data_IF_257591626930
#
_entry.id   IF_257591626930
#
_cell.length_a   1.000
_cell.length_b   1.000
_cell.length_c   1.000
_cell.angle_alpha   90.00
_cell.angle_beta   90.00
_cell.angle_gamma   90.00
#
_symmetry.space_group_name_H-M   'P 1'
#
loop_
_entity.id
_entity.type
_entity.pdbx_description
1 polymer ?
#
# COMPACT_ATOMS: atom_id res chain seq x y z
N UNK A 1 2.53 -17.10 -33.15
CA UNK A 1 1.77 -18.81 -32.27
C UNK A 1 1.44 -18.14 -31.06
N UNK A 2 0.23 -18.60 -30.68
CA UNK A 2 -0.38 -18.10 -29.04
C UNK A 2 -0.16 -19.64 -28.31
N UNK A 3 0.77 -19.30 -27.14
CA UNK A 3 1.05 -20.63 -26.88
C UNK A 3 0.14 -20.94 -25.69
N UNK A 4 -0.92 -21.69 -25.67
CA UNK A 4 -1.51 -22.14 -24.14
C UNK A 4 -1.13 -22.73 -23.13
N UNK A 5 -1.35 -22.41 -22.33
CA UNK A 5 0.11 -22.82 -20.92
C UNK A 5 -1.51 -23.91 -20.05
N UNK A 6 -0.59 -24.63 -18.84
CA UNK A 6 -1.89 -25.14 -18.20
C UNK A 6 -2.72 -24.67 -17.15
N UNK A 7 -3.86 -24.53 -16.88
CA UNK A 7 -4.83 -23.98 -16.23
C UNK A 7 -4.25 -24.14 -15.26
N UNK A 8 -4.51 -23.13 -14.33
CA UNK A 8 -4.62 -23.03 -12.64
C UNK A 8 -5.77 -21.98 -12.47
N UNK A 9 -5.97 -22.68 -10.50
CA UNK A 9 -7.21 -22.49 -9.73
C UNK A 9 -7.52 -20.70 -10.01
N UNK A 10 -6.38 -19.91 -9.57
CA UNK A 10 -6.61 -18.54 -8.96
C UNK A 10 -5.40 -17.85 -9.97
N UNK A 11 -6.00 -16.98 -11.02
CA UNK A 11 -4.55 -16.14 -11.41
C UNK A 11 -4.80 -14.43 -11.06
N UNK A 12 -3.70 -14.27 -10.79
CA UNK A 12 -3.69 -12.41 -10.32
C UNK A 12 -2.96 -11.90 -10.75
N UNK A 13 -3.26 -10.79 -11.47
CA UNK A 13 -2.48 -9.63 -12.14
C UNK A 13 -2.49 -8.54 -11.50
N UNK A 14 -0.68 -8.74 -11.57
CA UNK A 14 0.10 -7.63 -11.16
C UNK A 14 0.42 -7.62 -9.25
N UNK A 15 1.33 -7.66 -8.91
CA UNK A 15 1.86 -8.17 -7.09
C UNK A 15 2.48 -7.18 -6.48
N UNK A 16 1.61 -5.99 -6.38
CA UNK A 16 1.94 -4.57 -5.63
C UNK A 16 1.29 -5.14 -4.25
N UNK A 17 1.20 -4.74 -3.17
CA UNK A 17 0.18 -5.03 -1.95
C UNK A 17 -1.37 -5.70 -1.97
N UNK A 18 -1.70 -5.59 -2.75
CA UNK A 18 -3.26 -5.92 -2.95
C UNK A 18 -2.92 -7.49 -3.74
N UNK A 19 -2.53 -7.75 -4.38
CA UNK A 19 -1.67 -8.72 -5.44
C UNK A 19 -0.90 -9.95 -4.28
N UNK A 20 0.09 -8.93 -3.50
CA UNK A 20 0.77 -9.92 -2.54
C UNK A 20 0.46 -9.98 -1.38
N UNK A 21 -0.39 -9.52 -0.74
CA UNK A 21 -1.43 -9.97 0.34
C UNK A 21 -2.26 -11.41 -0.01
N UNK A 22 -2.98 -10.98 -1.30
CA UNK A 22 -4.01 -12.33 -2.09
C UNK A 22 -3.00 -13.54 -2.15
N UNK A 23 -1.60 -13.49 -3.22
CA UNK A 23 -0.29 -14.43 -2.94
C UNK A 23 -0.61 -15.08 -1.95
N UNK A 24 -0.11 -14.89 -0.73
CA UNK A 24 0.05 -15.00 0.68
C UNK A 24 -1.42 -15.75 1.07
N UNK A 25 -1.97 -14.92 1.15
CA UNK A 25 -3.68 -15.78 1.81
C UNK A 25 -4.08 -17.00 0.97
N UNK A 26 -4.15 -16.60 -0.05
CA UNK A 26 -4.70 -17.57 -1.12
C UNK A 26 -3.46 -18.89 -1.35
N UNK A 27 -2.37 -18.89 -1.28
CA UNK A 27 -1.38 -19.67 -0.89
C UNK A 27 -1.14 -21.01 -0.19
N UNK A 28 -1.97 -20.50 1.34
CA UNK A 28 -2.33 -21.54 2.12
C UNK A 28 -3.25 -22.04 1.90
N UNK A 29 -4.34 -22.02 0.67
CA UNK A 29 -5.72 -22.71 0.71
C UNK A 29 -5.43 -23.99 -0.24
N UNK A 30 -4.27 -23.91 -0.67
CA UNK A 30 -3.74 -25.26 -1.30
C UNK A 30 -4.36 -25.56 -2.80
N UNK A 31 -4.86 -24.33 -2.88
CA UNK A 31 -5.41 -24.45 -4.84
C UNK A 31 -3.84 -23.76 -5.37
N UNK A 32 -4.08 -23.85 -6.73
CA UNK A 32 -2.78 -23.75 -7.41
C UNK A 32 -2.77 -21.93 -7.86
N UNK A 33 -2.00 -21.13 -7.56
CA UNK A 33 -2.02 -19.47 -7.77
C UNK A 33 -0.86 -19.26 -8.52
N UNK A 34 -1.12 -18.47 -9.50
CA UNK A 34 0.04 -17.88 -10.25
C UNK A 34 -0.31 -16.24 -10.67
N UNK A 35 0.77 -15.82 -10.37
CA UNK A 35 0.59 -14.29 -10.41
C UNK A 35 1.44 -13.59 -11.76
N UNK A 36 1.30 -12.86 -12.13
CA UNK A 36 1.83 -12.14 -13.43
C UNK A 36 1.84 -11.12 -13.24
N UNK A 37 3.15 -10.27 -13.30
CA UNK A 37 3.89 -9.17 -12.87
C UNK A 37 5.03 -8.92 -14.49
N UNK A 38 4.08 -7.65 -14.62
CA UNK A 38 5.19 -7.32 -16.36
C UNK A 38 6.55 -6.33 -15.87
N UNK A 39 6.51 -6.03 -14.78
CA UNK A 39 8.35 -5.74 -14.06
C UNK A 39 8.94 -6.49 -14.08
N UNK A 40 9.93 -6.17 -13.13
CA UNK A 40 11.26 -7.25 -12.41
C UNK A 40 11.09 -7.40 -11.09
N UNK A 41 11.61 -8.41 -10.63
CA UNK A 41 11.75 -8.93 -8.96
C UNK A 41 12.70 -7.68 -8.70
N UNK A 42 12.64 -7.13 -7.19
CA UNK A 42 13.92 -6.14 -6.74
C UNK A 42 14.17 -6.75 -5.33
N UNK A 43 15.11 -6.50 -4.75
CA UNK A 43 15.69 -6.93 -3.20
C UNK A 43 16.48 -5.70 -3.11
N UNK A 44 16.45 -5.77 -1.67
CA UNK A 44 17.13 -4.46 -1.02
C UNK A 44 18.63 -4.89 -1.05
N UNK A 45 18.75 -6.07 -1.20
CA UNK A 45 20.58 -6.48 -1.13
C UNK A 45 21.10 -5.80 -2.72
N UNK A 46 20.24 -6.21 -4.03
CA UNK A 46 20.68 -5.99 -5.40
C UNK A 46 20.23 -4.94 -5.66
N UNK A 47 19.70 -3.77 -5.21
CA UNK A 47 18.94 -2.91 -5.95
C UNK A 47 18.51 -1.71 -5.00
N UNK A 48 18.66 -1.88 -3.42
CA UNK A 48 18.52 -0.64 -2.38
C UNK A 48 20.02 -0.33 -1.74
N UNK A 49 20.62 -1.54 -1.49
CA UNK A 49 21.72 -1.89 -0.81
C UNK A 49 22.50 -1.02 -2.01
N UNK A 50 23.71 0.09 -2.05
CA UNK A 50 24.57 0.24 -2.91
C UNK A 50 25.74 0.65 -1.96
N UNK A 51 26.70 -0.64 -1.20
CA UNK A 51 27.34 -0.50 -0.52
C UNK A 51 28.85 0.30 -1.09
N UNK A 52 29.04 0.40 -2.40
CA UNK A 52 30.01 0.94 -2.77
C UNK A 52 29.30 2.39 -3.82
N UNK A 53 28.43 2.90 -3.55
CA UNK A 53 27.99 4.31 -3.96
C UNK A 53 28.22 5.17 -2.35
N UNK A 54 28.48 5.51 -2.07
CA UNK A 54 28.45 7.03 -0.95
C UNK A 54 27.82 8.21 -1.14
N UNK A 55 27.78 8.51 -2.03
CA UNK A 55 26.82 9.76 -2.46
C UNK A 55 25.22 9.48 -2.67
N UNK A 56 24.81 10.69 -3.07
CA UNK A 56 23.43 10.75 -3.30
C UNK A 56 23.02 10.06 -4.71
N UNK A 57 24.33 9.60 -5.27
CA UNK A 57 23.80 9.10 -6.85
C UNK A 57 23.32 7.87 -6.59
N UNK A 58 23.53 6.91 -5.53
CA UNK A 58 22.67 5.44 -5.12
C UNK A 58 21.47 5.73 -4.81
N UNK A 59 20.81 7.22 -4.80
CA UNK A 59 19.39 7.57 -4.56
C UNK A 59 18.93 7.95 -5.83
N UNK A 60 19.29 8.18 -6.94
CA UNK A 60 19.34 8.55 -8.77
C UNK A 60 18.40 7.14 -8.69
N UNK A 61 19.15 6.05 -8.26
CA UNK A 61 19.42 4.33 -8.82
C UNK A 61 18.10 3.82 -8.18
N UNK A 62 17.98 4.27 -7.16
CA UNK A 62 16.34 3.39 -6.52
C UNK A 62 15.27 4.08 -6.92
N UNK A 63 15.10 5.49 -7.93
CA UNK A 63 13.78 6.02 -8.62
C UNK A 63 13.36 5.21 -9.61
N UNK A 64 13.92 4.55 -10.56
CA UNK A 64 14.07 3.55 -11.19
C UNK A 64 12.95 2.45 -11.28
N UNK A 65 12.05 2.42 -9.91
CA UNK A 65 11.41 1.81 -9.89
C UNK A 65 9.85 2.23 -9.98
N UNK A 66 10.07 3.38 -10.59
CA UNK A 66 8.56 4.16 -10.99
C UNK A 66 8.36 4.07 -12.43
N UNK A 67 6.97 4.12 -12.73
CA UNK A 67 6.99 3.98 -14.27
C UNK A 67 7.43 4.85 -14.76
N UNK A 68 7.34 4.57 -16.03
CA UNK A 68 7.76 5.75 -17.21
C UNK A 68 6.54 5.98 -17.50
N UNK A 69 5.83 7.10 -17.46
CA UNK A 69 4.87 8.12 -18.23
C UNK A 69 5.08 8.22 -19.83
N UNK A 70 6.48 8.01 -20.20
CA UNK A 70 6.84 8.24 -21.48
C UNK A 70 6.71 7.42 -22.58
N UNK A 71 7.28 5.98 -21.88
CA UNK A 71 6.83 4.45 -22.06
C UNK A 71 5.40 4.02 -21.76
N UNK A 72 4.80 3.96 -20.43
CA UNK A 72 4.01 3.24 -20.09
C UNK A 72 2.29 4.25 -20.46
N UNK A 73 2.03 4.61 -20.84
CA UNK A 73 0.67 5.42 -20.85
C UNK A 73 -0.38 4.89 -19.54
N UNK A 74 -0.85 6.06 -19.11
CA UNK A 74 -1.21 6.16 -17.95
C UNK A 74 -2.56 7.03 -18.46
N UNK A 75 -3.88 6.47 -18.71
CA UNK A 75 -4.59 7.22 -18.65
C UNK A 75 -6.00 7.22 -17.26
N UNK A 76 -6.41 8.83 -17.93
CA UNK A 76 -7.71 8.86 -16.24
C UNK A 76 -9.16 9.60 -16.89
N UNK A 77 -9.73 9.13 -16.55
CA UNK A 77 -11.08 9.63 -16.99
C UNK A 77 -12.30 10.35 -15.37
N UNK A 78 -12.98 10.99 -15.63
CA UNK A 78 -13.39 11.42 -14.54
C UNK A 78 -15.16 10.37 -14.19
N UNK A 79 -15.77 10.20 -15.16
CA UNK A 79 -16.84 9.32 -15.74
C UNK A 79 -16.65 8.27 -16.79
N UNK A 80 -17.48 7.31 -16.80
CA UNK A 80 -17.19 5.93 -17.49
C UNK A 80 -17.79 6.80 -19.31
N UNK A 81 -18.43 7.87 -19.25
CA UNK A 81 -18.68 8.60 -20.99
C UNK A 81 -17.73 9.60 -20.94
N UNK A 82 -17.20 10.09 -20.29
CA UNK A 82 -15.70 10.57 -20.94
C UNK A 82 -14.70 10.05 -21.73
N UNK A 83 -14.07 10.43 -22.49
CA UNK A 83 -12.69 10.12 -22.81
C UNK A 83 -11.64 9.52 -22.31
N UNK A 84 -10.85 8.63 -22.04
CA UNK A 84 -9.89 8.64 -21.03
C UNK A 84 -8.60 9.18 -21.77
N UNK A 85 -8.24 9.78 -21.04
CA UNK A 85 -7.04 11.33 -21.57
C UNK A 85 -5.71 10.39 -20.65
N UNK A 86 -4.36 10.85 -21.37
CA UNK A 86 -3.26 10.34 -21.24
C UNK A 86 -2.77 11.55 -20.12
N UNK A 87 -2.14 10.51 -18.98
CA UNK A 87 -1.21 11.56 -17.80
C UNK A 87 0.15 11.34 -18.01
N UNK A 88 0.15 13.39 -18.56
CA UNK A 88 1.55 13.53 -19.18
C UNK A 88 2.32 13.72 -18.05
N UNK A 89 2.19 14.05 -16.63
CA UNK A 89 3.40 14.23 -15.78
C UNK A 89 2.56 13.37 -14.42
N UNK A 90 3.47 12.88 -13.72
CA UNK A 90 3.29 11.94 -12.65
C UNK A 90 3.57 13.19 -11.53
N UNK A 91 1.95 13.71 -10.77
CA UNK A 91 2.27 14.63 -10.15
C UNK A 91 2.65 13.78 -8.16
N UNK A 92 1.43 13.97 -7.93
CA UNK A 92 1.03 13.37 -6.82
C UNK A 92 1.01 11.20 -6.91
N UNK A 93 0.53 11.03 -8.02
CA UNK A 93 0.38 10.06 -8.21
C UNK A 93 1.40 9.29 -8.82
N UNK A 94 2.25 8.36 -8.34
CA UNK A 94 3.55 8.03 -8.91
C UNK A 94 3.37 5.91 -8.26
N UNK A 95 2.71 5.24 -9.90
CA UNK A 95 2.64 4.08 -9.95
C UNK A 95 3.77 3.46 -10.62
N UNK A 96 4.53 2.67 -9.20
CA UNK A 96 5.22 1.69 -9.34
C UNK A 96 5.74 0.43 -10.25
N UNK A 97 6.22 0.27 -11.09
CA UNK A 97 6.46 -1.08 -11.47
C UNK A 97 7.42 -2.10 -10.92
N UNK A 98 7.16 -3.43 -11.48
CA UNK A 98 7.76 -4.67 -10.45
C UNK A 98 7.09 -5.32 -9.40
N UNK A 99 7.79 -6.28 -9.04
CA UNK A 99 7.31 -6.72 -7.72
C UNK A 99 7.29 -5.83 -6.62
N UNK A 100 5.78 -5.97 -6.05
CA UNK A 100 5.86 -5.19 -5.29
C UNK A 100 4.91 -3.72 -5.72
N UNK A 101 4.71 -3.40 -6.75
CA UNK A 101 3.98 -1.98 -7.37
C UNK A 101 4.99 -0.85 -6.59
N UNK A 102 3.53 0.25 -6.60
CA UNK A 102 3.61 0.76 -5.69
C UNK A 102 4.46 1.18 -4.20
N UNK A 103 4.21 -0.23 -4.02
CA UNK A 103 4.68 -0.23 -2.10
C UNK A 103 5.77 -0.81 -2.16
N UNK A 104 6.82 -0.48 -3.19
CA UNK A 104 8.11 -0.81 -3.20
C UNK A 104 8.77 1.36 -2.68
N UNK A 105 7.96 1.90 -3.15
CA UNK A 105 8.31 3.30 -2.92
C UNK A 105 7.81 4.25 -2.38
N UNK A 106 6.61 3.89 -1.94
CA UNK A 106 5.27 4.79 -1.24
C UNK A 106 6.10 5.01 -0.01
N UNK A 107 5.54 6.09 1.14
CA UNK A 107 6.21 6.85 2.28
C UNK A 107 6.16 6.10 3.63
N UNK A 108 5.30 5.21 3.42
CA UNK A 108 5.12 4.34 4.84
C UNK A 108 3.55 5.16 5.16
N UNK A 109 3.01 5.89 4.68
CA UNK A 109 2.13 6.31 6.02
C UNK A 109 1.16 5.49 5.77
N UNK A 110 0.32 5.30 7.25
CA UNK A 110 -0.69 4.12 7.52
C UNK A 110 -1.87 4.34 8.23
N UNK A 111 -2.52 5.25 7.12
CA UNK A 111 -4.19 5.96 7.79
C UNK A 111 -4.65 5.12 8.28
N UNK A 112 -5.43 5.07 9.28
CA UNK A 112 -6.51 4.14 8.90
C UNK A 112 -8.24 5.45 9.10
N UNK A 113 -8.87 4.96 8.35
CA UNK A 113 -9.94 5.85 7.52
C UNK A 113 -10.90 5.66 9.30
N UNK A 114 -12.06 6.79 9.05
CA UNK A 114 -12.96 6.80 10.47
C UNK A 114 -14.12 6.27 9.63
N UNK A 115 -15.47 6.12 10.67
CA UNK A 115 -16.71 5.40 10.44
C UNK A 115 -17.36 6.94 9.14
N UNK A 116 -16.92 8.13 9.10
CA UNK A 116 -17.29 9.21 8.72
C UNK A 116 -16.84 9.01 7.18
N UNK A 117 -15.55 8.42 6.34
CA UNK A 117 -15.11 8.22 5.39
C UNK A 117 -15.37 7.17 4.58
N UNK A 118 -15.71 6.00 5.51
CA UNK A 118 -16.76 4.94 4.88
C UNK A 118 -18.28 4.93 4.44
N UNK A 119 -19.05 6.27 5.03
CA UNK A 119 -20.31 6.35 4.93
C UNK A 119 -19.91 8.21 4.40
N UNK A 120 -19.12 8.69 3.57
CA UNK A 120 -19.35 9.87 3.44
C UNK A 120 -20.85 10.48 2.68
N UNK A 121 -21.27 10.01 1.84
CA UNK A 121 -22.13 10.37 1.11
C UNK A 121 -23.51 10.67 2.52
N UNK A 122 -23.81 9.50 2.76
CA UNK A 122 -24.83 9.39 3.85
C UNK A 122 -24.61 10.42 4.72
N UNK A 123 -23.44 10.36 5.37
CA UNK A 123 -22.92 11.57 6.29
C UNK A 123 -23.07 13.46 6.11
N UNK A 124 -23.30 13.26 4.85
CA UNK A 124 -23.04 14.87 4.21
C UNK A 124 -24.55 14.59 3.56
N UNK A 125 -25.72 13.65 3.66
CA UNK A 125 -26.81 13.75 3.36
C UNK A 125 -27.86 14.52 4.09
N UNK A 126 -27.31 13.41 5.36
CA UNK A 126 -27.67 13.71 7.01
C UNK A 126 -27.92 15.20 7.43
N UNK A 127 -26.49 15.66 7.25
CA UNK A 127 -26.04 16.67 7.49
C UNK A 127 -26.45 17.94 7.00
N UNK A 128 -26.40 17.90 5.98
CA UNK A 128 -26.82 19.31 4.86
C UNK A 128 -28.05 18.66 4.14
N UNK A 129 -28.42 17.35 4.02
CA UNK A 129 -29.66 17.28 3.06
C UNK A 129 -29.04 16.75 1.67
N UNK A 130 -30.35 16.08 1.41
CA UNK A 130 -29.95 15.06 0.18
C UNK A 130 -29.37 15.49 -0.89
N UNK A 131 -29.95 16.72 -0.87
CA UNK A 131 -29.45 17.88 -2.60
C UNK A 131 -28.22 18.93 -2.27
N UNK A 132 -27.53 18.31 -1.18
CA UNK A 132 -26.30 19.14 -1.14
C UNK A 132 -25.13 18.92 -1.93
N UNK A 133 -24.89 17.33 -2.06
CA UNK A 133 -23.90 16.44 -3.08
C UNK A 133 -24.82 17.34 -4.75
N UNK A 134 -23.68 17.79 -5.28
CA UNK A 134 -24.13 17.73 -6.74
C UNK A 134 -24.16 16.36 -7.60
N UNK A 135 -25.52 16.55 -8.31
CA UNK A 135 -25.47 15.33 -9.32
C UNK A 135 -24.96 14.26 -10.29
N UNK A 136 -24.11 15.44 -10.24
CA UNK A 136 -22.42 15.21 -11.32
C UNK A 136 -21.56 14.75 -10.21
N UNK A 137 -21.48 15.09 -9.06
CA UNK A 137 -20.17 14.34 -8.49
C UNK A 137 -20.56 12.47 -8.01
N UNK A 138 -19.63 11.48 -7.95
CA UNK A 138 -19.59 10.26 -7.88
C UNK A 138 -19.37 9.55 -6.21
N UNK A 139 -19.69 10.90 -5.29
CA UNK A 139 -19.68 10.50 -4.26
C UNK A 139 -20.23 9.38 -3.47
N UNK A 140 -19.60 8.43 -3.16
CA UNK A 140 -20.53 7.34 -2.28
C UNK A 140 -20.05 6.31 -1.59
N UNK A 141 -21.01 6.15 -0.67
CA UNK A 141 -20.83 5.56 1.09
C UNK A 141 -19.85 3.90 0.46
N UNK A 142 -18.51 2.96 0.83
CA UNK A 142 -18.33 2.12 0.52
C UNK A 142 -18.58 0.56 0.41
N UNK A 143 -19.96 0.35 1.27
CA UNK A 143 -20.59 -0.66 1.20
C UNK A 143 -19.91 -1.64 2.67
N UNK A 144 -19.58 -1.21 3.52
CA UNK A 144 -18.37 -1.47 4.71
C UNK A 144 -18.02 -0.51 5.44
N UNK A 145 -17.68 -0.75 6.94
CA UNK A 145 -17.92 -0.42 8.00
C UNK A 145 -16.77 0.23 8.47
N UNK A 146 -15.93 0.74 9.23
CA UNK A 146 -14.80 0.57 9.82
C UNK A 146 -14.62 -0.64 11.02
N UNK A 147 -15.92 -0.64 11.67
CA UNK A 147 -15.80 -1.99 12.66
C UNK A 147 -15.17 -3.42 12.03
N UNK A 148 -16.31 -3.15 10.63
CA UNK A 148 -15.58 -4.78 9.85
C UNK A 148 -14.31 -4.58 9.45
N UNK A 149 -13.82 -3.67 9.15
CA UNK A 149 -12.21 -3.48 8.52
C UNK A 149 -11.03 -3.38 9.69
N UNK A 150 -11.58 -2.93 10.70
CA UNK A 150 -10.76 -2.75 11.93
C UNK A 150 -9.37 -3.90 11.97
N UNK A 151 -10.14 -5.15 12.06
CA UNK A 151 -9.04 -6.24 12.22
C UNK A 151 -8.45 -6.60 11.72
N UNK A 152 -8.38 -6.13 10.17
CA UNK A 152 -7.82 -6.06 9.35
C UNK A 152 -6.48 -4.84 9.05
N UNK A 153 -7.43 -4.40 9.65
CA UNK A 153 -5.87 -2.67 9.67
C UNK A 153 -5.28 -3.22 10.48
N UNK A 154 -5.30 -3.89 11.63
CA UNK A 154 -4.74 -4.35 12.94
C UNK A 154 -3.53 -5.27 12.27
N UNK A 155 -4.34 -6.23 11.47
CA UNK A 155 -3.50 -6.94 10.89
C UNK A 155 -2.20 -6.85 10.19
N UNK A 156 -2.84 -5.99 9.07
CA UNK A 156 -1.97 -5.59 8.29
C UNK A 156 -0.53 -4.57 8.70
N UNK A 157 -1.33 -3.42 9.79
CA UNK A 157 -0.46 -3.33 10.96
C UNK A 157 0.86 -3.93 11.67
N UNK A 158 0.58 -4.74 11.83
CA UNK A 158 1.29 -6.02 12.44
C UNK A 158 2.20 -6.69 11.13
N UNK A 159 1.74 -7.09 10.21
CA UNK A 159 2.47 -7.17 9.22
C UNK A 159 3.30 -6.41 8.14
N UNK A 160 2.99 -5.15 8.40
CA UNK A 160 4.34 -4.10 7.76
C UNK A 160 5.06 -3.14 8.93
N UNK A 161 5.16 -3.78 10.02
CA UNK A 161 5.54 -2.82 11.01
C UNK A 161 5.28 -1.76 11.36
N UNK A 162 4.20 -1.33 11.35
CA UNK A 162 3.72 0.50 11.76
C UNK A 162 4.47 0.73 13.25
N UNK A 163 5.06 1.73 13.19
CA UNK A 163 5.18 2.83 14.30
C UNK A 163 4.12 4.28 13.90
N UNK A 164 4.16 3.69 15.94
CA UNK A 164 2.68 4.72 15.50
C UNK A 164 2.22 5.15 17.31
N UNK A 165 1.11 5.61 17.22
CA UNK A 165 1.00 5.99 18.87
C UNK A 165 -0.98 5.74 18.72
N UNK A 166 -1.79 5.22 19.68
CA UNK A 166 -3.50 5.09 19.00
C UNK A 166 -3.42 6.17 20.16
N UNK A 167 -4.58 6.74 19.18
CA UNK A 167 -5.13 7.46 20.03
C UNK A 167 -6.55 7.40 20.91
N UNK A 168 -6.89 6.33 21.02
CA UNK A 168 -8.54 5.68 20.91
C UNK A 168 -8.49 4.17 21.05
N UNK A 169 -8.16 3.40 21.79
CA UNK A 169 -8.40 2.16 22.22
C UNK A 169 -9.06 1.51 23.38
N UNK A 170 -10.31 0.68 22.46
CA UNK A 170 -12.05 0.02 22.74
C UNK A 170 -12.17 1.02 23.58
N UNK A 171 -12.34 2.41 22.61
CA UNK A 171 -13.33 3.60 23.10
C UNK A 171 -12.69 5.11 24.02
N UNK A 172 -11.39 4.32 24.69
CA UNK A 172 -10.70 5.16 26.02
C UNK A 172 -9.44 6.19 25.02
N UNK A 173 -9.96 7.41 25.18
CA UNK A 173 -8.80 8.03 24.73
C UNK A 173 -7.36 7.83 25.01
N UNK A 174 -6.52 7.87 24.33
CA UNK A 174 -4.79 8.23 24.78
C UNK A 174 -4.65 9.05 24.35
N UNK A 175 -3.59 10.07 25.67
CA UNK A 175 -2.65 10.93 25.30
C UNK A 175 -1.75 10.56 24.26
N UNK A 176 -1.94 11.88 23.54
CA UNK A 176 -0.53 11.77 22.32
C UNK A 176 -0.35 10.99 20.97
N UNK A 177 -1.57 10.51 21.38
CA UNK A 177 -2.24 9.45 19.85
C UNK A 177 -3.93 10.84 19.07
N UNK A 178 -3.71 10.30 18.21
CA UNK A 178 -4.67 10.95 17.07
C UNK A 178 -6.23 11.11 17.77
N UNK A 179 -6.24 12.56 18.39
CA UNK A 179 -7.94 12.44 19.16
C UNK A 179 -9.31 12.12 18.36
N UNK A 180 -8.99 12.30 17.08
CA UNK A 180 -10.11 11.69 16.08
C UNK A 180 -9.96 10.25 15.78
N UNK A 181 -9.65 9.30 16.20
CA UNK A 181 -8.94 8.07 15.78
C UNK A 181 -10.12 7.46 16.31
N UNK A 182 -10.73 6.63 14.98
CA UNK A 182 -11.85 5.42 15.41
C UNK A 182 -11.43 4.65 16.38
N UNK A 183 -12.46 3.68 17.37
CA UNK A 183 -11.78 2.84 18.31
C UNK A 183 -11.15 1.76 17.81
N UNK A 184 -10.00 1.26 18.43
CA UNK A 184 -9.18 0.26 17.74
C UNK A 184 -8.63 -0.82 19.09
N UNK A 185 -8.72 -2.15 18.49
CA UNK A 185 -8.58 -3.41 19.57
C UNK A 185 -7.11 -2.97 19.96
N UNK A 186 -5.97 -2.63 19.76
CA UNK A 186 -4.68 -2.66 20.37
C UNK A 186 -4.24 -1.10 19.66
N UNK A 187 -3.13 -0.85 20.52
CA UNK A 187 -1.81 0.06 20.00
C UNK A 187 -1.16 -0.57 18.88
N UNK A 188 -0.34 -0.17 18.15
CA UNK A 188 0.13 -0.13 17.24
C UNK A 188 1.71 -1.13 17.63
N UNK A 189 2.26 -1.75 16.62
CA UNK A 189 3.11 -2.83 17.00
C UNK A 189 4.58 -2.51 17.46
N UNK A 190 4.85 -1.06 16.85
CA UNK A 190 6.06 -0.11 17.82
C UNK A 190 5.57 1.09 17.71
N UNK A 191 6.28 1.33 18.93
CA UNK A 191 6.67 3.15 19.50
C UNK A 191 6.59 3.76 18.21
N UNK A 192 6.27 5.41 18.38
CA UNK A 192 6.30 6.67 17.36
C UNK A 192 8.18 6.44 16.91
N UNK A 193 8.26 6.80 15.72
CA UNK A 193 9.30 7.04 15.27
C UNK A 193 9.81 8.71 16.03
N UNK A 194 11.13 8.58 16.14
CA UNK A 194 11.64 9.77 16.82
C UNK A 194 11.20 10.74 16.36
N UNK A 195 11.21 11.72 16.64
CA UNK A 195 10.99 13.78 15.90
C UNK A 195 11.84 14.00 15.59
N UNK A 196 12.38 14.12 14.48
CA UNK A 196 12.78 15.47 13.86
C UNK A 196 13.28 16.67 14.74
N UNK A 197 13.98 17.64 14.42
CA UNK A 197 14.16 18.74 15.22
C UNK A 197 13.01 19.53 14.50
N UNK A 198 12.75 19.58 13.19
CA UNK A 198 11.66 20.30 12.48
C UNK A 198 10.31 19.71 13.06
N UNK A 199 9.81 18.47 13.27
CA UNK A 199 8.62 17.66 14.25
C UNK A 199 8.71 18.62 15.33
N UNK A 200 9.55 18.60 15.73
CA UNK A 200 9.61 18.76 17.56
C UNK A 200 9.38 20.30 17.72
N UNK A 201 9.54 20.96 16.76
CA UNK A 201 9.49 22.53 17.21
C UNK A 201 8.37 22.71 16.60
N UNK A 202 7.30 22.10 15.43
CA UNK A 202 6.08 22.43 14.91
C UNK A 202 5.07 21.82 16.24
N UNK A 203 5.40 20.36 16.66
CA UNK A 203 4.70 19.99 17.81
C UNK A 203 4.39 21.36 19.05
N UNK A 204 5.47 21.39 19.39
CA UNK A 204 5.42 22.58 20.50
C UNK A 204 4.60 23.89 20.07
N UNK A 205 4.70 24.73 18.57
CA UNK A 205 4.44 25.37 18.62
C UNK A 205 2.42 25.34 18.66
N UNK A 206 2.39 23.98 18.02
CA UNK A 206 0.82 23.72 17.45
C UNK A 206 0.27 23.34 19.23
N UNK A 207 0.84 23.05 20.14
CA UNK A 207 0.62 22.71 21.54
C UNK A 207 0.06 24.32 21.85
N UNK A 208 0.91 25.10 22.02
CA UNK A 208 1.25 26.85 22.21
C UNK A 208 -0.24 27.25 21.96
N UNK A 209 -0.87 26.92 20.23
CA UNK A 209 -1.81 27.27 19.70
C UNK A 209 -3.14 26.98 20.29
N UNK A 210 -3.19 25.49 21.39
CA UNK A 210 -3.82 24.75 21.36
C UNK A 210 -4.41 23.55 20.93
N UNK A 211 -3.73 22.96 19.61
CA UNK A 211 -4.17 22.30 18.41
C UNK A 211 -3.61 20.68 19.69
N UNK A 212 -3.16 19.96 19.11
CA UNK A 212 -3.18 18.62 19.67
C UNK A 212 -2.33 17.91 18.48
N UNK A 213 -1.07 17.90 18.40
CA UNK A 213 -0.33 17.08 17.77
C UNK A 213 -0.23 15.85 17.95
N UNK A 214 0.11 15.27 16.85
CA UNK A 214 0.15 13.21 17.36
C UNK A 214 1.31 12.72 16.14
N UNK A 215 2.04 11.67 16.92
CA UNK A 215 3.31 11.09 15.82
C UNK A 215 1.96 10.63 14.14
N UNK A 216 2.68 10.62 12.80
CA UNK A 216 2.12 9.98 11.87
C UNK A 216 1.91 8.53 12.21
N UNK A 217 1.38 8.14 12.09
CA UNK A 217 1.30 6.16 11.89
C UNK A 217 2.11 5.91 10.24
N UNK A 218 3.14 5.14 11.05
CA UNK A 218 4.24 4.53 9.61
C UNK A 218 4.75 3.47 9.61
N UNK A 219 4.75 2.80 8.50
CA UNK A 219 5.12 1.26 8.11
C UNK A 219 6.59 1.52 8.00
N UNK A 220 7.16 2.41 8.74
CA UNK A 220 8.78 2.26 9.11
C UNK A 220 8.94 1.82 10.18
N UNK A 221 9.88 0.68 10.36
CA UNK A 221 10.13 0.55 11.74
C UNK A 221 10.87 1.34 12.48
N UNK A 222 10.36 1.64 13.73
CA UNK A 222 11.13 2.65 14.62
C UNK A 222 12.36 1.97 15.61
N UNK A 223 12.27 0.41 15.28
CA UNK A 223 13.16 -0.32 15.87
C UNK A 223 13.23 -2.20 15.46
N UNK A 224 13.96 -2.62 15.35
CA UNK A 224 14.03 -4.30 15.10
C UNK A 224 13.00 -4.59 15.42
N UNK A 225 12.29 -5.24 14.71
CA UNK A 225 11.25 -6.52 14.41
C UNK A 225 10.82 -7.36 13.49
N UNK A 226 10.39 -8.15 14.57
CA UNK A 226 10.29 -9.83 13.72
C UNK A 226 8.31 -9.56 13.08
N UNK A 227 7.89 -9.96 12.47
CA UNK A 227 6.24 -9.36 12.05
C UNK A 227 5.74 -11.33 12.60
N UNK A 228 4.55 -11.28 12.39
CA UNK A 228 3.78 -12.34 12.59
C UNK A 228 4.28 -13.83 11.96
N UNK A 229 4.64 -13.15 10.76
CA UNK A 229 4.55 -14.05 9.68
C UNK A 229 6.26 -14.37 9.18
N UNK A 230 6.86 -14.07 10.20
CA UNK A 230 8.40 -14.57 10.44
C UNK A 230 9.28 -13.65 9.90
N UNK A 231 8.96 -12.08 8.75
CA UNK A 231 9.61 -11.46 8.23
C UNK A 231 10.38 -10.39 9.18
N UNK A 232 11.65 -10.60 9.07
CA UNK A 232 12.45 -9.41 9.88
C UNK A 232 12.86 -8.18 9.15
N UNK A 233 12.60 -6.88 10.43
CA UNK A 233 12.65 -5.88 10.06
C UNK A 233 13.97 -4.91 10.55
N UNK A 234 14.55 -4.27 9.96
CA UNK A 234 15.60 -3.49 10.69
C UNK A 234 15.22 -2.12 11.50
N UNK A 235 15.93 -1.50 11.99
CA UNK A 235 15.45 -0.13 12.53
C UNK A 235 15.50 0.93 11.68
N UNK A 236 14.82 1.73 11.32
CA UNK A 236 14.70 2.87 10.42
C UNK A 236 15.80 3.98 11.05
N UNK A 237 16.37 4.63 9.71
CA UNK A 237 18.16 4.60 9.88
C UNK A 237 17.64 6.53 9.73
N UNK A 238 16.87 7.05 9.69
CA UNK A 238 15.87 8.53 9.26
C UNK A 238 16.82 9.19 8.32
N UNK A 239 16.95 8.29 6.92
CA UNK A 239 17.39 8.77 6.02
C UNK A 239 16.58 9.85 5.20
N UNK A 240 15.34 9.75 5.75
CA UNK A 240 14.59 10.75 4.63
C UNK A 240 14.31 10.45 3.16
N UNK A 241 14.52 9.51 2.67
CA UNK A 241 14.17 9.02 1.39
C UNK A 241 13.02 7.54 1.52
N UNK A 242 12.15 7.78 1.80
CA UNK A 242 11.29 6.99 2.07
C UNK A 242 10.02 7.04 0.83
N UNK A 243 9.64 8.01 -0.01
CA UNK A 243 8.65 8.13 -0.74
C UNK A 243 9.70 8.48 -1.81
N UNK A 244 9.52 7.49 -3.10
CA UNK A 244 9.94 7.13 -4.67
C UNK A 244 11.19 6.24 -4.22
N UNK A 245 11.47 6.13 -2.93
CA UNK A 245 12.83 5.19 -3.13
C UNK A 245 12.73 3.86 -2.27
N UNK A 246 13.17 2.63 -2.85
CA UNK A 246 13.34 1.47 -1.42
C UNK A 246 14.36 1.92 -0.53
N UNK A 247 14.47 0.70 0.43
CA UNK A 247 14.61 1.22 1.95
C UNK A 247 15.71 0.12 1.84
N UNK A 248 17.14 0.56 2.28
CA UNK A 248 18.26 -0.26 2.15
C UNK A 248 18.59 -0.65 3.55
N UNK A 249 17.55 0.06 5.11
CA UNK A 249 17.94 -0.86 5.88
C UNK A 249 16.79 -1.67 6.65
N UNK A 250 15.80 -2.01 5.55
CA UNK A 250 14.70 -2.80 5.45
C UNK A 250 13.93 -2.80 6.72
N UNK A 251 13.58 -1.33 7.04
CA UNK A 251 13.11 -0.65 7.64
C UNK A 251 11.60 -0.68 7.33
N UNK A 252 11.13 -0.53 6.22
CA UNK A 252 9.90 0.19 5.54
C UNK A 252 9.10 -1.19 5.24
N UNK A 253 7.90 -1.36 5.61
CA UNK A 253 6.99 -2.21 5.08
C UNK A 253 6.48 -2.32 3.59
N UNK A 254 6.96 -3.29 2.62
CA UNK A 254 6.90 -3.20 1.59
C UNK A 254 6.57 -4.27 1.05
N UNK A 255 6.05 -4.76 0.38
CA UNK A 255 5.38 -6.06 0.08
C UNK A 255 6.77 -7.41 -0.47
N UNK A 256 7.93 -6.28 -1.09
CA UNK A 256 8.70 -7.57 -1.36
C UNK A 256 10.10 -8.38 0.42
N UNK A 257 9.48 -7.73 1.24
CA UNK A 257 9.93 -8.12 2.17
C UNK A 257 8.69 -8.81 3.03
N UNK A 258 7.74 -8.66 3.02
CA UNK A 258 6.77 -8.78 3.79
C UNK A 258 5.71 -9.99 2.82
N UNK A 259 5.13 -9.73 2.59
CA UNK A 259 3.64 -11.08 2.16
C UNK A 259 4.38 -11.70 0.69
N UNK A 260 5.18 -10.80 -0.15
CA UNK A 260 5.61 -11.90 -1.19
C UNK A 260 6.95 -12.78 -0.59
N UNK A 261 7.69 -12.45 -0.63
CA UNK A 261 8.51 -13.67 0.37
C UNK A 261 7.94 -14.44 0.95
N UNK A 262 6.94 -14.66 1.67
CA UNK A 262 5.73 -15.48 2.36
C UNK A 262 4.98 -16.52 1.44
N UNK A 263 4.39 -15.93 0.38
CA UNK A 263 4.00 -16.45 -0.90
C UNK A 263 4.81 -17.17 -1.83
N UNK A 264 5.97 -16.60 -2.09
CA UNK A 264 6.56 -17.76 -2.78
C UNK A 264 7.86 -18.65 -2.34
N UNK A 265 7.23 -18.72 -1.22
CA UNK A 265 7.56 -20.15 -0.23
C UNK A 265 6.52 -21.10 0.17
N UNK A 266 5.02 -21.07 -0.71
CA UNK A 266 4.49 -21.65 -0.87
C UNK A 266 4.54 -22.64 -1.92
N UNK A 267 4.54 -23.89 -2.43
CA UNK A 267 4.79 -24.69 -3.15
C UNK A 267 3.25 -25.08 -4.15
N UNK A 268 2.58 -24.24 -4.44
CA UNK A 268 1.54 -23.91 -4.83
C UNK A 268 1.47 -22.53 -5.62
N UNK A 269 2.22 -21.63 -5.41
CA UNK A 269 2.65 -20.51 -5.59
C UNK A 269 3.66 -20.60 -7.06
N UNK A 270 3.15 -19.56 -7.77
CA UNK A 270 4.20 -19.26 -9.09
C UNK A 270 3.71 -17.58 -9.43
N UNK A 271 5.03 -17.65 -9.30
CA UNK A 271 5.38 -16.00 -9.54
C UNK A 271 6.44 -15.92 -11.28
N UNK A 272 5.31 -15.00 -12.08
CA UNK A 272 5.95 -14.88 -13.73
C UNK A 272 6.12 -13.33 -13.59
N UNK A 273 7.27 -12.70 -13.80
CA UNK A 273 7.91 -11.33 -14.56
C UNK A 273 8.09 -11.32 -15.99
N UNK A 274 8.35 -10.24 -15.88
CA UNK A 274 8.18 -9.74 -17.60
C UNK A 274 7.18 -10.11 -18.11
N UNK A 275 5.43 -10.40 -17.36
CA UNK A 275 4.42 -10.99 -17.73
C UNK A 275 3.01 -9.51 -18.35
N UNK A 276 3.08 -9.23 -18.75
CA UNK A 276 2.44 -8.43 -19.02
C UNK A 276 1.02 -8.47 -19.55
N UNK A 277 0.09 -8.69 -18.94
CA UNK A 277 -1.67 -8.70 -19.24
C UNK A 277 -2.06 -7.65 -20.06
N UNK A 278 -1.96 -7.79 -21.38
CA UNK A 278 -2.79 -7.08 -22.17
C UNK A 278 -4.37 -7.47 -22.97
N UNK A 279 -4.94 -8.52 -22.26
CA UNK A 279 -6.18 -8.64 -22.34
C UNK A 279 -6.61 -9.47 -21.28
N UNK A 280 -7.97 -9.65 -20.76
CA UNK A 280 -9.07 -10.76 -20.25
C UNK A 280 -9.55 -11.59 -21.10
N UNK A 281 -9.33 -12.80 -21.12
CA UNK A 281 -10.33 -13.47 -21.96
C UNK A 281 -11.39 -14.05 -21.28
N UNK A 282 -13.01 -14.29 -22.35
CA UNK A 282 -14.10 -14.44 -21.08
C UNK A 282 -14.44 -15.52 -22.51
N UNK A 283 -15.67 -16.57 -22.23
CA UNK A 283 -16.39 -17.06 -22.91
C UNK A 283 -17.18 -16.96 -23.85
N UNK A 284 -17.56 -17.45 -24.64
CA UNK A 284 -19.26 -16.75 -26.13
C UNK A 284 -19.78 -16.00 -25.05
N UNK A 285 -20.43 -15.95 -23.85
CA UNK A 285 -21.48 -15.25 -23.34
C UNK A 285 -21.07 -13.97 -22.57
N UNK A 286 -19.20 -14.26 -22.65
CA UNK A 286 -19.18 -13.24 -21.76
C UNK A 286 -18.67 -12.51 -20.46
N UNK A 287 -20.21 -14.03 -19.84
CA UNK A 287 -20.37 -13.61 -18.04
C UNK A 287 -18.40 -14.50 -17.20
N UNK A 288 -18.20 -15.43 -18.41
CA UNK A 288 -16.84 -15.95 -17.40
C UNK A 288 -16.19 -15.44 -18.08
N UNK A 289 -14.66 -15.61 -17.10
CA UNK A 289 -13.46 -15.27 -17.44
C UNK A 289 -12.67 -16.66 -17.61
N UNK A 290 -12.21 -16.91 -18.93
CA UNK A 290 -11.44 -18.07 -19.53
C UNK A 290 -9.99 -17.84 -19.39
N UNK A 291 -9.29 -16.97 -18.82
CA UNK A 291 -7.72 -16.36 -18.73
C UNK A 291 -7.43 -15.42 -19.74
N UNK A 292 -6.36 -14.93 -19.32
CA UNK A 292 -5.49 -13.65 -19.97
C UNK A 292 -4.49 -13.89 -20.83
N UNK A 293 -4.07 -13.36 -21.78
CA UNK A 293 -3.40 -13.35 -22.69
C UNK A 293 -1.99 -11.87 -22.13
N UNK A 294 -0.98 -12.81 -21.69
CA UNK A 294 0.18 -11.76 -21.54
C UNK A 294 1.48 -11.94 -22.39
#
# INVERSE_FOLDING_TARGET
MVTKLKEVDILIVGLGWTGGILAKELGETGLKVLALERGDIRTTASDFSLPNIRDELRYVHRQEMMQDAAKDTITARNTQSQEALPIRRLGSFLPGEGVGGSGMHWSGGTWRWTDMDFKIRSNYEDRYGKNFIPADMTIQDWGITYAELEPYYDKFEKVAAVSGKAGNIQGKKQTGGNPFEAPRSADYPLPPLKHILSSKMFGEASQKMGYNPFPRPSANASQAYTNPDGSKFGACQYCGYCQRFGCEANAKGSPHMTVIPIAMKKPNFELRTHAWVTKILKDSSGKKVTGVLY
#
